data_IF_827574003522
#
_entry.id   IF_827574003522
#
_cell.length_a   1.000
_cell.length_b   1.000
_cell.length_c   1.000
_cell.angle_alpha   90.00
_cell.angle_beta   90.00
_cell.angle_gamma   90.00
#
_symmetry.space_group_name_H-M   'P 1'
#
loop_
_entity.id
_entity.type
_entity.pdbx_description
1 polymer ?
#
# COMPACT_ATOMS: atom_id res chain seq x y z
N UNK A 1 28.43 4.89 44.71
CA UNK A 1 27.28 4.99 43.62
C UNK A 1 26.66 4.05 43.17
N UNK A 2 25.21 3.62 43.70
CA UNK A 2 24.78 2.12 44.24
C UNK A 2 24.18 1.69 42.58
N UNK A 3 24.42 0.29 43.29
CA UNK A 3 23.37 -0.96 42.70
C UNK A 3 22.63 -0.67 42.71
N UNK A 4 21.22 -0.69 42.02
CA UNK A 4 19.90 -0.77 42.20
C UNK A 4 19.33 -1.98 40.97
N UNK A 5 19.25 -3.31 41.22
CA UNK A 5 17.96 -3.61 42.36
C UNK A 5 17.26 -4.68 41.80
N UNK A 6 17.79 -6.16 41.55
CA UNK A 6 16.55 -7.16 40.66
C UNK A 6 15.58 -6.85 42.16
N UNK A 7 14.32 -7.36 41.30
CA UNK A 7 12.95 -7.79 42.19
C UNK A 7 12.53 -9.06 41.14
N UNK A 8 13.16 -10.15 41.17
CA UNK A 8 12.07 -11.43 42.08
C UNK A 8 10.77 -10.87 41.29
N UNK A 9 10.35 -12.45 40.82
CA UNK A 9 10.07 -13.77 40.59
C UNK A 9 9.11 -14.22 40.95
N UNK A 10 7.66 -15.14 40.82
CA UNK A 10 7.00 -16.50 40.96
C UNK A 10 6.33 -16.81 39.86
N UNK A 11 6.50 -17.64 39.20
CA UNK A 11 6.18 -19.01 39.20
C UNK A 11 4.58 -19.62 38.47
N UNK A 12 4.34 -20.17 37.51
CA UNK A 12 3.28 -20.53 36.55
C UNK A 12 3.34 -20.98 35.97
N UNK A 13 3.78 -22.52 35.90
CA UNK A 13 4.56 -23.77 35.04
C UNK A 13 2.99 -23.91 33.61
N UNK A 14 3.90 -23.99 32.14
CA UNK A 14 3.69 -25.23 31.34
C UNK A 14 3.67 -24.55 29.79
N UNK A 15 4.77 -25.45 29.49
CA UNK A 15 5.00 -25.20 28.04
C UNK A 15 4.67 -24.03 26.72
N UNK A 16 5.72 -23.74 26.46
CA UNK A 16 6.14 -23.10 24.90
C UNK A 16 7.71 -22.90 25.15
N UNK A 17 8.81 -23.47 24.00
CA UNK A 17 9.15 -23.02 23.32
C UNK A 17 9.01 -21.78 22.48
N UNK A 18 9.72 -20.24 23.37
CA UNK A 18 9.63 -19.35 22.47
C UNK A 18 10.68 -18.61 21.81
N UNK A 19 10.48 -19.18 20.65
CA UNK A 19 11.71 -19.41 19.71
C UNK A 19 13.03 -17.71 20.22
N UNK A 20 14.29 -18.25 19.90
CA UNK A 20 15.27 -17.62 20.32
C UNK A 20 15.64 -16.75 19.05
N UNK A 21 15.37 -17.24 17.64
CA UNK A 21 15.09 -16.78 16.56
C UNK A 21 14.37 -15.53 16.22
N UNK A 22 13.34 -15.18 17.22
CA UNK A 22 12.10 -13.74 16.71
C UNK A 22 13.06 -12.57 17.42
N UNK A 23 13.99 -13.24 18.47
CA UNK A 23 14.67 -12.14 19.18
C UNK A 23 15.65 -11.21 18.59
N UNK A 24 16.62 -11.88 17.77
CA UNK A 24 18.03 -11.81 17.34
C UNK A 24 17.83 -11.46 14.81
N UNK A 25 17.11 -11.80 15.14
CA UNK A 25 17.07 -12.51 13.06
C UNK A 25 15.76 -11.72 12.68
N UNK A 26 14.92 -10.73 13.20
CA UNK A 26 14.23 -9.70 13.31
C UNK A 26 14.75 -8.46 12.96
N UNK A 27 15.16 -7.86 14.20
CA UNK A 27 15.81 -6.48 13.72
C UNK A 27 17.22 -6.67 13.13
N UNK A 28 17.59 -7.88 12.49
CA UNK A 28 18.68 -7.78 11.89
C UNK A 28 17.97 -7.36 10.18
N UNK A 29 17.33 -8.39 9.72
CA UNK A 29 16.56 -8.17 8.56
C UNK A 29 15.92 -6.74 8.14
N UNK A 30 15.25 -6.79 9.38
CA UNK A 30 14.50 -4.60 9.58
C UNK A 30 16.00 -4.09 9.37
N UNK A 31 16.92 -3.98 9.97
CA UNK A 31 18.14 -3.50 9.52
C UNK A 31 18.73 -3.24 8.28
N UNK A 32 19.06 -4.54 7.62
CA UNK A 32 19.44 -4.65 6.14
C UNK A 32 18.43 -4.25 4.90
N UNK A 33 16.79 -4.45 5.59
CA UNK A 33 16.07 -3.89 4.45
C UNK A 33 15.45 -2.51 4.84
N UNK A 34 15.92 -1.75 5.73
CA UNK A 34 16.14 -0.31 6.11
C UNK A 34 17.29 0.39 5.23
N UNK A 35 18.22 -0.82 5.00
CA UNK A 35 19.83 -0.21 4.74
C UNK A 35 19.28 -0.39 3.07
N UNK A 36 18.72 -1.12 2.23
CA UNK A 36 18.71 -1.42 1.00
C UNK A 36 17.44 -0.12 0.90
N UNK A 37 16.59 -0.04 1.05
CA UNK A 37 15.55 1.28 1.18
C UNK A 37 16.22 2.25 0.80
N UNK A 38 17.17 2.67 1.61
CA UNK A 38 18.01 3.98 2.42
C UNK A 38 19.29 3.60 0.80
N UNK A 39 19.97 2.87 0.44
CA UNK A 39 20.73 2.97 -0.42
C UNK A 39 20.03 3.28 -2.16
N UNK A 40 19.00 2.80 -2.10
CA UNK A 40 18.03 2.87 -3.08
C UNK A 40 17.22 3.98 -3.66
N UNK A 41 16.96 4.70 -1.89
CA UNK A 41 16.11 6.11 -2.31
C UNK A 41 17.68 7.13 -2.78
N UNK A 42 18.33 6.91 -2.20
CA UNK A 42 19.91 7.83 -2.28
C UNK A 42 19.99 7.65 -3.94
N UNK A 43 20.73 6.89 -4.63
CA UNK A 43 20.89 6.80 -6.36
C UNK A 43 19.66 7.42 -7.06
N UNK A 44 18.15 7.10 -6.38
CA UNK A 44 16.77 7.54 -7.02
C UNK A 44 17.32 9.23 -7.07
N UNK A 45 17.44 9.97 -5.93
CA UNK A 45 17.37 11.20 -5.72
C UNK A 45 18.76 11.68 -6.39
N UNK A 46 19.82 10.64 -7.12
CA UNK A 46 20.99 11.32 -7.56
C UNK A 46 20.71 11.56 -9.03
N UNK A 47 20.15 10.53 -9.34
CA UNK A 47 19.26 10.34 -10.86
C UNK A 47 17.88 10.89 -11.28
N UNK A 48 17.49 11.98 -10.70
CA UNK A 48 16.11 12.48 -10.48
C UNK A 48 15.97 13.45 -12.23
N UNK A 49 15.69 13.04 -13.07
CA UNK A 49 15.38 13.77 -14.36
C UNK A 49 15.46 15.10 -13.86
N UNK A 50 14.87 15.78 -13.11
CA UNK A 50 14.62 17.51 -12.82
C UNK A 50 15.72 17.93 -11.76
N UNK A 51 16.74 17.28 -11.47
CA UNK A 51 17.87 17.77 -10.82
C UNK A 51 18.13 17.45 -9.48
N UNK A 52 19.33 17.24 -8.83
CA UNK A 52 19.52 17.19 -7.73
C UNK A 52 18.62 17.61 -6.57
N UNK A 53 18.87 18.91 -6.63
CA UNK A 53 17.68 20.00 -5.51
C UNK A 53 16.28 19.34 -5.24
N UNK A 54 15.81 18.82 -6.51
CA UNK A 54 14.05 18.18 -6.31
C UNK A 54 14.55 16.90 -6.04
N UNK A 55 15.44 16.22 -6.15
CA UNK A 55 15.63 14.48 -5.54
C UNK A 55 16.07 14.79 -4.06
N UNK A 56 17.09 15.56 -3.33
CA UNK A 56 16.95 15.77 -1.72
C UNK A 56 15.55 15.99 -1.05
N UNK A 57 14.57 17.11 -1.86
CA UNK A 57 13.41 17.18 -0.97
C UNK A 57 12.58 16.32 -0.80
N UNK A 58 12.26 15.21 -1.99
CA UNK A 58 11.14 14.01 -2.05
C UNK A 58 12.24 12.95 -1.47
N UNK A 59 13.83 12.71 -1.36
CA UNK A 59 14.36 12.17 -0.36
C UNK A 59 14.43 12.31 1.24
N UNK A 60 14.13 13.51 1.35
CA UNK A 60 14.01 14.07 3.15
C UNK A 60 12.59 13.89 3.33
N UNK A 61 11.25 13.98 2.58
CA UNK A 61 10.44 13.17 3.06
C UNK A 61 10.00 12.21 3.07
N UNK A 62 10.75 11.02 2.27
CA UNK A 62 10.50 9.45 2.62
C UNK A 62 11.24 9.38 3.26
N UNK A 63 12.18 9.83 3.39
CA UNK A 63 12.92 9.16 4.84
C UNK A 63 12.44 9.43 6.20
N UNK A 64 11.63 10.41 6.28
CA UNK A 64 10.82 10.91 7.62
C UNK A 64 9.82 9.99 7.75
N UNK A 65 8.93 9.83 6.99
CA UNK A 65 7.92 8.31 6.70
C UNK A 65 8.06 6.95 7.57
N UNK A 66 9.30 6.89 6.38
CA UNK A 66 10.08 5.34 6.99
C UNK A 66 10.48 5.39 8.41
N UNK A 67 10.82 6.37 9.08
CA UNK A 67 11.37 6.26 10.80
C UNK A 67 9.90 6.68 11.24
N UNK A 68 8.99 6.78 10.82
CA UNK A 68 7.63 6.92 11.36
C UNK A 68 6.97 5.69 11.49
N UNK A 69 6.97 5.31 10.41
CA UNK A 69 6.63 3.53 10.03
C UNK A 69 6.63 2.33 11.08
N UNK A 70 8.50 2.63 11.06
CA UNK A 70 9.01 1.60 11.90
C UNK A 70 9.25 1.88 13.51
N UNK A 71 8.92 3.61 13.80
CA UNK A 71 8.19 3.49 15.34
C UNK A 71 7.11 3.05 15.62
N UNK A 72 6.28 3.35 14.36
CA UNK A 72 4.64 2.71 15.08
C UNK A 72 4.96 1.42 14.83
N UNK A 73 4.81 0.85 14.11
CA UNK A 73 5.92 -0.97 14.26
C UNK A 73 6.40 -1.56 15.64
N UNK A 74 7.15 -0.54 15.82
CA UNK A 74 7.78 -1.19 17.31
C UNK A 74 7.22 -0.65 18.51
N UNK A 75 5.92 0.34 18.15
CA UNK A 75 5.17 0.37 19.32
C UNK A 75 4.06 -0.74 19.51
N UNK A 76 3.58 -1.00 18.60
CA UNK A 76 2.90 -2.37 17.77
C UNK A 76 3.10 -3.59 18.52
N UNK A 77 4.44 -3.97 18.60
CA UNK A 77 5.32 -4.98 19.02
C UNK A 77 5.33 -5.11 20.58
N UNK A 78 5.43 -3.51 21.20
CA UNK A 78 5.71 -3.89 22.54
C UNK A 78 4.07 -3.71 23.08
N UNK A 79 3.18 -3.19 22.77
CA UNK A 79 1.95 -3.45 23.15
C UNK A 79 1.49 -4.89 23.00
N UNK A 80 1.30 -5.79 22.43
CA UNK A 80 1.06 -6.84 22.26
C UNK A 80 1.84 -7.91 23.27
N UNK A 81 2.98 -7.99 23.50
CA UNK A 81 3.77 -8.51 24.60
C UNK A 81 3.10 -8.05 26.04
N UNK A 82 2.18 -7.20 26.22
CA UNK A 82 2.07 -6.91 27.33
C UNK A 82 0.43 -6.86 27.87
N UNK A 83 -0.37 -7.72 26.97
CA UNK A 83 -1.88 -7.60 27.54
C UNK A 83 -2.30 -8.66 26.87
N UNK A 84 -2.29 -9.98 28.25
CA UNK A 84 -3.19 -10.55 28.35
C UNK A 84 -3.77 -9.82 29.90
N UNK A 85 -5.97 -10.54 29.31
CA UNK A 85 -6.34 -10.21 30.16
C UNK A 85 -7.47 -8.81 29.41
N UNK A 86 -8.92 -9.32 29.25
CA UNK A 86 -10.37 -8.75 29.16
C UNK A 86 -10.52 -7.59 28.25
N UNK A 87 -11.78 -7.84 28.02
CA UNK A 87 -12.73 -6.89 27.68
C UNK A 87 -12.59 -5.14 27.34
N UNK A 88 -13.39 -5.82 26.23
CA UNK A 88 -14.29 -4.65 25.41
C UNK A 88 -14.41 -3.34 25.67
N UNK A 89 -13.95 -2.70 25.13
CA UNK A 89 -14.90 -1.17 24.32
C UNK A 89 -14.97 -1.05 23.20
N UNK A 90 -15.85 -1.28 22.63
CA UNK A 90 -16.47 -0.62 21.34
C UNK A 90 -15.58 1.05 21.52
N UNK A 91 -14.57 1.36 20.59
CA UNK A 91 -15.20 2.92 20.14
C UNK A 91 -15.53 2.73 18.35
N UNK A 92 -16.86 2.89 18.55
CA UNK A 92 -17.44 3.75 17.40
C UNK A 92 -16.58 4.88 16.83
N UNK A 93 -15.70 4.68 16.39
CA UNK A 93 -15.45 6.37 15.66
C UNK A 93 -16.12 6.16 14.45
N UNK A 94 -17.44 6.79 14.08
CA UNK A 94 -17.96 7.22 13.27
C UNK A 94 -17.51 8.67 12.72
N UNK A 95 -16.91 8.35 11.79
CA UNK A 95 -15.79 9.36 10.61
C UNK A 95 -15.87 8.88 9.13
N UNK A 96 -17.43 9.21 8.89
CA UNK A 96 -17.55 8.67 6.96
C UNK A 96 -16.93 10.39 6.61
N UNK A 97 -15.25 9.59 6.07
CA UNK A 97 -14.44 9.55 5.06
C UNK A 97 -14.84 8.45 4.19
N UNK A 98 -14.82 8.44 3.08
CA UNK A 98 -15.43 7.69 2.27
C UNK A 98 -14.20 6.94 1.94
N UNK A 99 -13.59 6.34 2.80
CA UNK A 99 -12.28 5.17 2.65
C UNK A 99 -12.49 3.95 1.70
N UNK A 100 -12.16 3.80 1.25
CA UNK A 100 -12.32 2.80 0.14
C UNK A 100 -11.76 1.50 1.32
N UNK A 101 -12.36 0.38 1.32
CA UNK A 101 -12.17 -1.09 2.05
C UNK A 101 -11.15 -1.81 1.10
N UNK A 102 -10.21 -2.33 2.41
CA UNK A 102 -9.27 -3.14 1.63
C UNK A 102 -7.82 -2.33 0.96
N UNK A 103 -6.61 -2.91 0.48
CA UNK A 103 -5.43 -2.41 0.15
C UNK A 103 -5.64 -2.70 -1.26
N UNK A 104 -4.52 -2.47 -2.04
CA UNK A 104 -4.35 -2.54 -3.29
C UNK A 104 -4.39 -4.14 -4.12
N UNK A 105 -3.51 -4.79 -2.71
CA UNK A 105 -3.54 -5.99 -3.09
C UNK A 105 -4.84 -6.73 -3.15
N UNK A 106 -5.90 -6.22 -2.49
CA UNK A 106 -6.88 -6.93 -2.26
C UNK A 106 -8.09 -6.53 -3.68
N UNK A 107 -8.26 -5.43 -3.90
CA UNK A 107 -8.71 -5.01 -5.20
C UNK A 107 -7.72 -5.77 -6.37
N UNK A 108 -6.75 -5.74 -6.09
CA UNK A 108 -5.66 -6.37 -7.38
C UNK A 108 -6.42 -8.06 -7.60
N UNK A 109 -6.31 -8.49 -6.43
CA UNK A 109 -6.91 -10.16 -6.41
C UNK A 109 -8.30 -10.21 -6.57
N UNK A 110 -9.13 -9.44 -6.58
CA UNK A 110 -10.63 -9.50 -7.04
C UNK A 110 -10.99 -9.43 -8.45
N UNK A 111 -10.09 -8.95 -9.06
CA UNK A 111 -10.06 -8.24 -10.06
C UNK A 111 -9.31 -9.74 -10.95
N UNK A 112 -8.05 -9.54 -11.14
CA UNK A 112 -7.52 -10.54 -11.34
C UNK A 112 -6.99 -12.04 -11.32
N UNK A 113 -7.53 -12.83 -12.36
CA UNK A 113 -6.98 -14.11 -12.17
C UNK A 113 -5.06 -14.12 -11.79
N UNK A 114 -5.14 -15.12 -10.66
CA UNK A 114 -3.97 -15.41 -10.42
C UNK A 114 -2.84 -15.67 -11.75
N UNK A 115 -1.39 -15.08 -11.25
CA UNK A 115 -0.55 -15.26 -12.10
C UNK A 115 -0.30 -14.24 -13.58
N UNK A 116 -1.36 -13.60 -14.00
CA UNK A 116 -1.81 -12.97 -14.92
C UNK A 116 -1.30 -11.44 -14.98
N UNK A 117 -1.25 -10.97 -14.22
CA UNK A 117 -0.46 -9.27 -13.60
C UNK A 117 0.78 -9.29 -14.36
N UNK A 118 0.61 -8.22 -15.40
CA UNK A 118 1.99 -7.70 -16.29
C UNK A 118 1.97 -6.19 -15.90
N UNK A 119 3.15 -6.33 -15.37
CA UNK A 119 3.44 -4.98 -14.45
C UNK A 119 4.15 -4.43 -16.07
N UNK A 120 3.82 -2.75 -15.90
CA UNK A 120 4.48 -1.96 -16.87
C UNK A 120 3.00 -1.54 -17.21
N UNK A 121 2.70 -0.39 -17.64
CA UNK A 121 1.70 0.61 -18.72
C UNK A 121 2.27 1.02 -19.90
N UNK A 122 1.54 1.31 -21.24
CA UNK A 122 1.78 2.01 -22.28
C UNK A 122 1.16 3.34 -22.30
N UNK A 123 0.66 3.88 -21.14
CA UNK A 123 -0.19 4.98 -21.20
C UNK A 123 0.42 6.56 -20.91
N UNK A 124 0.99 7.17 -21.68
CA UNK A 124 1.56 8.19 -21.33
C UNK A 124 1.70 9.50 -20.53
N UNK A 125 0.66 9.14 -19.01
CA UNK A 125 0.22 10.16 -18.91
C UNK A 125 0.38 9.56 -17.15
N UNK A 126 0.29 8.11 -17.27
CA UNK A 126 0.96 6.70 -15.90
C UNK A 126 2.01 7.23 -15.47
N UNK A 127 1.99 7.15 -14.06
CA UNK A 127 3.61 7.10 -13.69
C UNK A 127 3.97 5.92 -13.02
N UNK A 128 3.01 4.50 -13.52
CA UNK A 128 3.03 3.49 -12.99
C UNK A 128 1.81 2.57 -13.55
N UNK A 129 1.97 1.00 -13.25
CA UNK A 129 0.23 0.41 -13.71
C UNK A 129 0.89 -0.75 -14.19
N UNK A 130 0.03 -1.09 -14.93
CA UNK A 130 0.09 -2.35 -15.78
C UNK A 130 -1.24 -3.17 -16.36
N UNK A 131 -0.96 -4.26 -16.20
CA UNK A 131 -2.78 -4.99 -16.72
C UNK A 131 -2.34 -6.47 -16.40
N UNK A 132 -4.26 -7.30 -15.90
CA UNK A 132 -4.16 -8.47 -16.03
C UNK A 132 -5.05 -8.84 -16.24
N UNK A 133 -5.68 -10.57 -16.52
CA UNK A 133 -6.94 -10.89 -17.25
C UNK A 133 -8.06 -11.44 -15.85
N UNK A 134 -9.09 -10.92 -16.26
CA UNK A 134 -9.97 -11.67 -14.75
C UNK A 134 -9.77 -13.15 -15.38
N UNK A 135 -10.65 -13.72 -14.52
CA UNK A 135 -11.24 -15.19 -14.16
C UNK A 135 -11.80 -15.31 -15.51
N UNK A 136 -12.60 -14.49 -16.24
CA UNK A 136 -13.41 -14.25 -17.05
C UNK A 136 -12.73 -14.13 -18.63
N UNK A 137 -11.54 -14.12 -18.60
CA UNK A 137 -10.77 -13.74 -19.60
C UNK A 137 -10.39 -12.37 -20.21
N UNK A 138 -11.19 -11.25 -19.77
CA UNK A 138 -11.11 -9.73 -20.03
C UNK A 138 -9.86 -9.22 -19.42
N UNK A 139 -9.45 -8.55 -19.77
CA UNK A 139 -8.25 -7.58 -19.57
C UNK A 139 -8.36 -6.13 -18.83
N UNK A 140 -7.95 -5.97 -17.62
CA UNK A 140 -8.22 -4.96 -16.87
C UNK A 140 -6.90 -4.18 -16.90
N UNK A 141 -6.72 -2.98 -17.03
CA UNK A 141 -6.06 -2.13 -17.24
C UNK A 141 -5.45 -1.19 -16.34
N UNK A 142 -4.45 -1.29 -15.61
CA UNK A 142 -4.23 -0.32 -14.14
C UNK A 142 -3.58 0.58 -14.54
N UNK A 143 -3.90 2.03 -14.35
CA UNK A 143 -2.75 3.21 -14.18
C UNK A 143 -2.80 3.85 -12.96
N UNK A 144 -1.86 4.53 -12.79
CA UNK A 144 -1.01 5.64 -11.33
C UNK A 144 -1.07 6.50 -12.05
N UNK A 145 -1.18 7.84 -11.81
CA UNK A 145 -1.64 9.10 -12.29
C UNK A 145 -1.40 9.75 -10.91
N UNK A 146 -0.36 11.07 -11.49
CA UNK A 146 -0.17 12.14 -10.62
C UNK A 146 -1.88 12.99 -10.58
N UNK A 147 -2.37 13.15 -11.43
CA UNK A 147 -3.59 13.97 -11.44
C UNK A 147 -4.79 13.48 -12.55
N UNK A 148 -6.24 14.38 -12.12
CA UNK A 148 -7.47 13.52 -12.78
C UNK A 148 -7.28 13.96 -14.39
N UNK A 149 -6.42 14.93 -15.11
CA UNK A 149 -6.33 15.33 -16.30
C UNK A 149 -5.26 14.33 -17.46
N UNK A 150 -4.41 14.07 -16.31
CA UNK A 150 -3.82 12.66 -17.23
C UNK A 150 -4.42 11.43 -17.34
N UNK A 151 -4.79 11.02 -16.27
CA UNK A 151 -6.02 10.46 -16.01
C UNK A 151 -7.07 10.30 -17.73
N UNK A 152 -7.83 10.90 -16.90
CA UNK A 152 -9.08 11.41 -18.40
C UNK A 152 -8.27 11.52 -20.16
N UNK A 153 -7.30 11.98 -19.72
CA UNK A 153 -6.41 12.07 -21.38
C UNK A 153 -6.63 10.76 -21.63
N UNK A 154 -5.87 9.85 -21.05
CA UNK A 154 -5.33 8.74 -21.40
C UNK A 154 -6.78 7.62 -21.44
N UNK A 155 -7.57 7.92 -20.75
CA UNK A 155 -8.49 6.88 -20.71
C UNK A 155 -9.52 7.49 -21.81
N UNK A 156 -9.70 8.63 -22.66
CA UNK A 156 -10.38 9.11 -23.67
C UNK A 156 -8.81 8.48 -25.03
N UNK A 157 -8.25 8.71 -25.00
CA UNK A 157 -6.96 8.38 -25.81
C UNK A 157 -7.03 6.44 -26.84
N UNK A 158 -6.95 5.95 -25.25
CA UNK A 158 -6.97 4.79 -25.14
C UNK A 158 -8.37 4.23 -25.15
N UNK A 159 -9.73 4.67 -26.05
CA UNK A 159 -10.60 4.22 -25.54
C UNK A 159 -11.47 3.37 -24.55
N UNK A 160 -11.13 3.57 -23.74
CA UNK A 160 -11.90 2.93 -22.09
C UNK A 160 -13.24 3.29 -22.08
N UNK A 161 -13.91 2.14 -21.84
CA UNK A 161 -15.32 2.37 -21.71
C UNK A 161 -16.04 2.58 -20.13
N UNK A 162 -15.44 2.14 -19.35
CA UNK A 162 -15.84 2.16 -18.25
C UNK A 162 -14.25 2.25 -17.03
N UNK A 163 -14.42 2.94 -15.91
CA UNK A 163 -13.12 2.36 -14.93
C UNK A 163 -13.38 3.08 -13.60
N UNK A 164 -13.21 2.60 -12.80
CA UNK A 164 -13.24 2.68 -11.37
C UNK A 164 -11.41 3.45 -10.73
N UNK A 165 -12.03 4.18 -9.58
CA UNK A 165 -10.59 4.58 -9.31
C UNK A 165 -10.43 5.50 -7.72
N UNK A 166 -9.76 4.92 -7.65
CA UNK A 166 -9.17 5.75 -5.60
C UNK A 166 -8.14 6.25 -5.69
N UNK A 167 -7.76 7.40 -4.39
CA UNK A 167 -7.25 8.90 -4.61
C UNK A 167 -6.73 8.50 -3.10
N UNK A 168 -5.08 8.16 -3.24
CA UNK A 168 -4.80 8.28 -1.88
C UNK A 168 -4.56 9.27 -0.61
N UNK A 169 -4.13 9.34 0.03
CA UNK A 169 -3.45 10.74 1.25
C UNK A 169 -2.90 11.57 0.52
N UNK A 170 -1.96 11.20 -0.13
CA UNK A 170 -1.20 12.09 -1.23
C UNK A 170 -1.36 12.56 -2.59
N UNK A 171 -2.59 12.31 -2.65
CA UNK A 171 -3.42 12.51 -4.19
C UNK A 171 -2.69 11.39 -5.52
N UNK A 172 -2.31 10.76 -4.97
CA UNK A 172 -1.59 9.80 -6.08
C UNK A 172 -3.24 8.81 -6.74
N UNK A 173 -3.46 9.16 -7.89
CA UNK A 173 -4.77 8.17 -8.60
C UNK A 173 -4.61 7.05 -9.04
N UNK A 174 -5.45 6.11 -8.41
CA UNK A 174 -5.13 4.66 -9.04
C UNK A 174 -6.14 4.70 -9.98
N UNK A 175 -6.27 3.45 -11.21
CA UNK A 175 -7.17 3.43 -12.01
C UNK A 175 -7.56 2.59 -12.68
N UNK A 176 -8.74 1.55 -12.38
CA UNK A 176 -9.02 0.28 -12.85
C UNK A 176 -9.93 0.48 -13.96
N UNK A 177 -9.19 0.25 -15.32
CA UNK A 177 -10.06 0.54 -16.13
C UNK A 177 -10.39 -0.54 -17.28
N UNK A 178 -11.47 -0.92 -18.14
CA UNK A 178 -11.81 -1.91 -19.11
C UNK A 178 -12.27 -0.70 -20.52
N UNK A 179 -11.85 -1.49 -21.74
CA UNK A 179 -12.41 -1.25 -22.98
C UNK A 179 -13.59 -2.05 -23.45
N UNK A 180 -14.09 -2.69 -22.64
CA UNK A 180 -15.43 -3.48 -23.17
C UNK A 180 -16.76 -2.69 -23.06
N UNK A 181 -17.72 -3.24 -23.26
CA UNK A 181 -18.87 -2.64 -23.41
C UNK A 181 -20.08 -2.46 -22.10
N UNK A 182 -19.36 -3.29 -20.97
CA UNK A 182 -20.23 -3.67 -19.90
C UNK A 182 -19.33 -3.11 -18.63
N UNK A 183 -19.31 -2.40 -17.60
CA UNK A 183 -19.35 -2.47 -16.61
C UNK A 183 -18.85 -3.95 -15.76
N UNK A 184 -19.35 -4.79 -15.87
CA UNK A 184 -19.08 -5.91 -14.90
C UNK A 184 -17.86 -6.33 -14.46
N UNK A 185 -17.32 -6.31 -15.88
CA UNK A 185 -15.72 -6.85 -15.17
C UNK A 185 -14.90 -5.82 -14.12
N UNK A 186 -15.45 -4.73 -13.63
CA UNK A 186 -14.83 -4.15 -12.48
C UNK A 186 -16.03 -4.15 -11.24
N UNK A 187 -17.00 -5.01 -11.49
CA UNK A 187 -17.81 -4.99 -10.35
C UNK A 187 -17.58 -5.54 -8.90
N UNK A 188 -16.30 -6.48 -9.00
CA UNK A 188 -15.87 -6.83 -7.96
C UNK A 188 -15.26 -5.50 -6.91
N UNK A 189 -14.65 -4.76 -7.63
CA UNK A 189 -14.71 -3.55 -7.00
C UNK A 189 -15.76 -2.94 -5.98
N UNK A 190 -16.77 -2.85 -6.21
CA UNK A 190 -17.86 -2.35 -5.41
C UNK A 190 -18.11 -2.75 -4.31
N UNK A 191 -17.70 -3.96 -3.88
CA UNK A 191 -17.54 -4.39 -2.54
C UNK A 191 -16.66 -3.85 -1.36
N UNK A 192 -15.65 -3.49 -1.96
CA UNK A 192 -14.55 -2.39 -1.43
C UNK A 192 -14.74 -0.64 -1.35
N UNK A 193 -16.54 -0.84 -1.89
CA UNK A 193 -16.68 1.44 -2.27
C UNK A 193 -16.76 1.69 -3.35
N UNK A 194 -15.98 0.72 -4.67
CA UNK A 194 -15.64 2.15 -5.49
C UNK A 194 -16.93 2.19 -6.28
N UNK A 195 -17.17 3.12 -7.03
CA UNK A 195 -17.71 3.69 -7.64
C UNK A 195 -17.14 3.34 -9.19
N UNK A 196 -18.35 3.25 -10.23
CA UNK A 196 -17.69 2.88 -11.58
C UNK A 196 -18.70 3.88 -12.55
N UNK A 197 -17.35 4.71 -13.10
CA UNK A 197 -17.82 5.57 -13.99
C UNK A 197 -17.36 5.34 -15.57
N UNK A 198 -18.62 5.70 -16.49
CA UNK A 198 -18.19 5.57 -17.80
C UNK A 198 -17.39 6.83 -18.05
N UNK A 199 -16.47 6.61 -19.47
CA UNK A 199 -15.68 7.33 -19.77
C UNK A 199 -16.33 8.48 -20.61
N UNK A 200 -16.37 9.41 -20.31
CA UNK A 200 -17.05 10.65 -21.17
C UNK A 200 -15.78 10.71 -22.26
N UNK A 201 -16.15 10.60 -23.95
CA UNK A 201 -15.40 11.26 -24.42
C UNK A 201 -15.80 12.78 -24.92
N UNK A 202 -14.44 13.45 -24.52
CA UNK A 202 -15.00 15.04 -24.98
C UNK A 202 -14.65 15.37 -26.18
#
# INVERSE_FOLDING_TARGET
>A
MTMVGIARVVSGTADRPIYFVDLLLGPLLAAAAGYFLYVRSRTYARNHPRGHAYGLERHQKTMIFGALAVTALALVLTINGLQSDNSSASASSDSTSDSLDGSFEDWMAALCAPGTFHNGTSWQGATGGGSCQTTTGQVVFIGEYESNFLRDNDLAAYRMTYFASSIDDIGQIVVFSVNTRSAQTLNPLTSFGFDIYPVTSR
#
